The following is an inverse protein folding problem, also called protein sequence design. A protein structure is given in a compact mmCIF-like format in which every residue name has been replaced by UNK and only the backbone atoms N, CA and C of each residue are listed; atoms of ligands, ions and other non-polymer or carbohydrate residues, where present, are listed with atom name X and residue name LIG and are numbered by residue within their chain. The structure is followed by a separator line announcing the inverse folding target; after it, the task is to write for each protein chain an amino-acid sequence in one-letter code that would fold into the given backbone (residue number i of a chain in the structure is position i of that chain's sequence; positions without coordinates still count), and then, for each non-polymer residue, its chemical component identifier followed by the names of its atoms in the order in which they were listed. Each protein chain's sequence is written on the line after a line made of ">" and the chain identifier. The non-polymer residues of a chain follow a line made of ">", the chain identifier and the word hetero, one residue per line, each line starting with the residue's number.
data_IF_582504888827
#
_entry.id   IF_582504888827
#
_cell.length_a   1.000
_cell.length_b   1.000
_cell.length_c   1.000
_cell.angle_alpha   90.00
_cell.angle_beta   90.00
_cell.angle_gamma   90.00
#
_symmetry.space_group_name_H-M   'P 1'
#
loop_
_entity.id
_entity.type
_entity.pdbx_description
1 polymer ?
#
# COMPACT_ATOMS: atom_id res chain seq x y z
N UNK A 1 -53.43 -46.29 -14.17
CA UNK A 1 -54.03 -46.04 -12.69
C UNK A 1 -54.78 -44.87 -13.28
N UNK A 2 -56.34 -44.93 -12.54
CA UNK A 2 -57.00 -43.58 -12.94
C UNK A 2 -56.45 -42.44 -12.42
N UNK A 3 -56.69 -41.28 -13.05
CA UNK A 3 -56.12 -40.17 -12.71
C UNK A 3 -56.36 -39.74 -10.93
N UNK A 4 -57.33 -40.33 -10.58
CA UNK A 4 -58.15 -39.87 -9.36
C UNK A 4 -57.06 -40.62 -8.30
N UNK A 5 -56.90 -42.16 -8.76
CA UNK A 5 -56.35 -43.13 -7.88
C UNK A 5 -54.60 -42.80 -7.94
N UNK A 6 -54.05 -42.11 -8.74
CA UNK A 6 -52.85 -41.17 -8.94
C UNK A 6 -52.54 -40.15 -7.89
N UNK A 7 -53.61 -39.20 -8.40
CA UNK A 7 -53.65 -38.40 -7.60
C UNK A 7 -53.64 -38.80 -5.83
N UNK A 8 -54.68 -39.76 -5.38
CA UNK A 8 -54.89 -40.41 -3.87
C UNK A 8 -53.20 -40.94 -3.55
N UNK A 9 -52.86 -41.78 -4.35
CA UNK A 9 -51.22 -41.90 -4.26
C UNK A 9 -50.28 -40.88 -4.06
N UNK A 10 -50.27 -39.79 -4.78
CA UNK A 10 -49.27 -38.88 -4.75
C UNK A 10 -49.89 -38.23 -3.40
N UNK A 11 -50.54 -38.13 -2.84
CA UNK A 11 -50.68 -37.51 -1.45
C UNK A 11 -50.44 -38.37 -0.46
N UNK A 12 -50.86 -39.33 -0.49
CA UNK A 12 -49.97 -40.75 0.71
C UNK A 12 -48.85 -40.47 0.57
N UNK A 13 -48.07 -40.54 -0.51
CA UNK A 13 -46.91 -40.35 -0.77
C UNK A 13 -46.25 -38.88 -0.02
N UNK A 14 -46.56 -38.25 -0.42
CA UNK A 14 -45.94 -36.64 -0.64
C UNK A 14 -46.11 -36.52 1.33
N UNK A 15 -47.38 -36.63 2.24
CA UNK A 15 -47.48 -36.71 3.13
C UNK A 15 -46.54 -37.72 4.15
N UNK A 16 -46.40 -38.89 3.24
CA UNK A 16 -45.26 -40.10 4.29
C UNK A 16 -43.66 -39.27 3.83
N UNK A 17 -43.60 -38.94 2.23
CA UNK A 17 -42.09 -38.17 2.20
C UNK A 17 -41.87 -36.78 3.13
N UNK A 18 -42.82 -36.50 3.83
CA UNK A 18 -42.55 -35.13 4.49
C UNK A 18 -42.34 -35.95 6.06
N UNK A 19 -42.91 -37.34 6.39
CA UNK A 19 -42.13 -37.44 7.39
C UNK A 19 -40.57 -38.35 7.38
N UNK A 20 -40.08 -38.66 6.45
CA UNK A 20 -38.93 -38.97 6.40
C UNK A 20 -37.59 -38.57 6.28
N UNK A 21 -36.94 -38.77 7.24
CA UNK A 21 -35.77 -38.33 7.06
C UNK A 21 -34.63 -37.58 5.92
N UNK A 22 -34.00 -36.95 5.49
CA UNK A 22 -33.26 -36.54 4.08
C UNK A 22 -32.80 -37.66 3.53
N UNK A 23 -31.80 -38.47 4.34
CA UNK A 23 -31.16 -39.95 3.39
C UNK A 23 -32.02 -41.04 3.32
N UNK A 24 -33.12 -41.22 3.71
CA UNK A 24 -34.42 -41.91 3.30
C UNK A 24 -35.04 -40.95 2.28
N UNK A 25 -35.06 -39.94 2.14
CA UNK A 25 -35.99 -38.95 1.00
C UNK A 25 -35.10 -39.72 0.02
N UNK A 26 -33.99 -39.50 0.22
CA UNK A 26 -33.28 -39.47 -1.29
C UNK A 26 -32.83 -40.91 -1.61
N UNK A 27 -33.05 -41.58 -0.99
CA UNK A 27 -32.98 -43.40 -1.21
C UNK A 27 -34.39 -43.75 -1.65
N UNK A 28 -35.27 -42.89 -1.20
CA UNK A 28 -36.77 -43.31 -2.15
C UNK A 28 -37.14 -42.85 -3.20
N UNK A 29 -36.42 -41.54 -3.42
CA UNK A 29 -36.46 -40.76 -4.86
C UNK A 29 -35.73 -41.73 -5.89
N UNK A 30 -34.27 -42.31 -5.13
CA UNK A 30 -33.52 -43.05 -6.59
C UNK A 30 -33.87 -44.22 -6.68
N UNK A 31 -35.01 -45.07 -6.10
CA UNK A 31 -35.41 -45.88 -6.15
C UNK A 31 -36.68 -45.74 -6.87
N UNK A 32 -37.69 -44.81 -6.84
CA UNK A 32 -38.87 -44.37 -7.41
C UNK A 32 -38.25 -44.02 -8.65
N UNK A 33 -37.35 -43.45 -9.17
CA UNK A 33 -36.43 -42.61 -10.82
C UNK A 33 -36.31 -44.03 -11.20
N UNK A 34 -35.66 -45.09 -10.82
CA UNK A 34 -35.27 -46.18 -11.11
C UNK A 34 -36.51 -47.01 -11.79
N UNK A 35 -37.07 -46.81 -11.25
CA UNK A 35 -39.04 -47.83 -11.29
C UNK A 35 -39.60 -46.99 -12.17
N UNK A 36 -39.76 -45.73 -12.64
CA UNK A 36 -40.43 -44.65 -13.51
C UNK A 36 -40.27 -44.52 -14.65
N UNK A 37 -40.73 -44.95 -15.70
CA UNK A 37 -41.18 -44.13 -16.94
C UNK A 37 -40.86 -42.65 -16.91
N UNK A 38 -40.50 -42.18 -18.32
CA UNK A 38 -40.14 -40.86 -18.93
C UNK A 38 -41.58 -39.83 -18.58
N UNK A 39 -42.78 -40.54 -18.79
CA UNK A 39 -44.16 -39.82 -18.69
C UNK A 39 -44.45 -39.74 -17.43
N UNK A 40 -44.07 -40.38 -16.49
CA UNK A 40 -44.15 -40.78 -14.56
C UNK A 40 -43.54 -39.67 -13.88
N UNK A 41 -41.87 -40.13 -14.87
CA UNK A 41 -40.98 -39.03 -13.97
C UNK A 41 -41.45 -37.36 -14.28
N UNK A 42 -42.04 -36.85 -15.17
CA UNK A 42 -42.48 -35.34 -16.00
C UNK A 42 -43.31 -35.14 -14.46
N UNK A 43 -44.65 -36.17 -14.26
CA UNK A 43 -45.46 -35.42 -13.56
C UNK A 43 -44.92 -35.58 -11.84
N UNK A 44 -44.31 -36.56 -11.63
CA UNK A 44 -43.42 -36.49 -10.39
C UNK A 44 -41.84 -35.18 -10.68
N UNK A 45 -41.80 -34.78 -11.38
CA UNK A 45 -40.94 -33.70 -11.55
C UNK A 45 -42.02 -32.36 -11.02
N UNK A 46 -43.28 -32.35 -11.80
CA UNK A 46 -43.59 -31.09 -11.40
C UNK A 46 -44.59 -31.06 -10.11
N UNK A 47 -45.04 -32.20 -9.88
CA UNK A 47 -45.31 -32.17 -8.31
C UNK A 47 -44.79 -32.56 -7.14
N UNK A 48 -43.95 -32.54 -7.08
CA UNK A 48 -42.49 -32.95 -6.67
C UNK A 48 -41.64 -31.73 -6.35
N UNK A 49 -41.42 -30.98 -7.35
CA UNK A 49 -40.70 -29.85 -8.18
C UNK A 49 -40.43 -29.11 -6.71
N UNK A 50 -41.53 -28.48 -6.06
CA UNK A 50 -41.10 -27.90 -4.32
C UNK A 50 -40.30 -28.63 -3.51
N UNK A 51 -40.77 -29.93 -3.46
CA UNK A 51 -39.45 -31.09 -2.50
C UNK A 51 -38.40 -31.78 -2.88
N UNK A 52 -37.62 -31.36 -4.37
CA UNK A 52 -36.67 -31.85 -4.83
C UNK A 52 -35.96 -30.52 -4.69
N UNK A 53 -35.33 -30.33 -3.62
CA UNK A 53 -33.93 -29.80 -3.27
C UNK A 53 -32.93 -30.88 -3.96
N UNK A 54 -32.85 -30.65 -5.27
CA UNK A 54 -31.31 -31.52 -5.62
C UNK A 54 -29.98 -30.78 -5.62
N UNK A 55 -29.46 -30.86 -4.53
CA UNK A 55 -27.85 -30.64 -4.08
C UNK A 55 -26.93 -31.20 -5.72
N UNK A 56 -27.02 -29.93 -6.74
CA UNK A 56 -26.44 -30.25 -8.19
C UNK A 56 -24.60 -30.38 -7.65
N UNK A 57 -23.99 -29.54 -6.56
CA UNK A 57 -22.71 -29.67 -6.39
C UNK A 57 -22.35 -31.06 -5.77
N UNK A 58 -22.99 -31.31 -4.63
CA UNK A 58 -22.93 -32.77 -4.61
C UNK A 58 -22.87 -34.12 -5.49
N UNK A 59 -23.65 -33.73 -6.74
CA UNK A 59 -23.84 -34.55 -7.56
C UNK A 59 -22.83 -34.78 -8.67
N UNK A 60 -22.25 -33.39 -8.85
CA UNK A 60 -20.84 -33.24 -9.87
C UNK A 60 -19.77 -33.99 -9.28
N UNK A 61 -18.48 -34.37 -10.55
CA UNK A 61 -17.63 -34.37 -10.67
C UNK A 61 -16.70 -33.73 -9.91
N UNK A 62 -15.42 -33.50 -9.13
CA UNK A 62 -14.76 -32.44 -8.58
C UNK A 62 -14.80 -32.01 -9.39
N UNK A 63 -13.86 -31.93 -10.95
CA UNK A 63 -12.75 -30.97 -11.62
C UNK A 63 -14.30 -29.91 -12.36
N UNK A 64 -15.29 -30.32 -12.33
CA UNK A 64 -16.47 -30.02 -13.36
C UNK A 64 -17.18 -28.69 -11.77
N UNK A 65 -17.18 -29.57 -10.53
CA UNK A 65 -17.29 -28.52 -9.53
C UNK A 65 -16.50 -26.82 -9.30
N UNK A 66 -15.14 -27.32 -9.49
CA UNK A 66 -14.39 -26.96 -9.36
C UNK A 66 -14.30 -25.76 -10.47
N UNK A 67 -14.65 -26.29 -11.85
CA UNK A 67 -14.96 -25.60 -12.73
C UNK A 67 -15.80 -24.01 -12.58
N UNK A 68 -16.70 -24.65 -12.40
CA UNK A 68 -18.37 -23.85 -12.10
C UNK A 68 -18.08 -22.75 -11.20
N UNK A 69 -17.48 -23.54 -9.64
CA UNK A 69 -17.11 -22.93 -8.51
C UNK A 69 -16.31 -21.07 -9.33
N UNK A 70 -15.12 -21.14 -10.40
CA UNK A 70 -14.35 -20.53 -10.40
C UNK A 70 -15.59 -19.19 -11.82
N UNK A 71 -16.92 -19.22 -12.19
CA UNK A 71 -17.89 -18.47 -12.21
C UNK A 71 -17.93 -17.67 -11.10
N UNK A 72 -18.15 -17.76 -9.79
CA UNK A 72 -18.70 -17.34 -9.31
C UNK A 72 -18.62 -15.72 -8.39
N UNK A 73 -19.30 -14.68 -7.87
CA UNK A 73 -18.28 -14.49 -7.24
C UNK A 73 -17.54 -14.70 -5.77
N UNK A 74 -16.98 -13.89 -5.47
CA UNK A 74 -16.12 -14.57 -3.85
C UNK A 74 -17.54 -14.23 -2.65
N UNK A 75 -18.57 -13.14 -2.51
CA UNK A 75 -19.43 -13.51 -2.01
C UNK A 75 -20.29 -14.55 -1.62
N UNK A 76 -20.89 -14.60 -3.12
CA UNK A 76 -21.88 -15.88 -3.35
C UNK A 76 -20.86 -17.36 -3.07
N UNK A 77 -19.89 -17.04 -3.24
CA UNK A 77 -18.75 -18.30 -2.88
C UNK A 77 -18.90 -18.61 -1.21
N UNK A 78 -18.65 -17.45 -0.45
CA UNK A 78 -18.93 -16.94 1.33
C UNK A 78 -19.91 -17.86 1.30
N UNK A 79 -21.35 -17.19 0.82
CA UNK A 79 -22.99 -17.87 0.98
C UNK A 79 -22.95 -19.38 0.93
N UNK A 80 -22.29 -19.78 -0.23
CA UNK A 80 -22.22 -21.46 -0.69
C UNK A 80 -21.62 -21.94 0.15
N UNK A 81 -20.30 -21.69 0.99
CA UNK A 81 -20.10 -22.28 2.19
C UNK A 81 -20.94 -22.83 3.39
N UNK A 82 -21.93 -21.90 3.24
CA UNK A 82 -22.63 -21.51 4.70
C UNK A 82 -23.87 -22.59 4.05
N UNK A 83 -24.13 -22.98 2.36
CA UNK A 83 -25.12 -23.66 2.63
C UNK A 83 -25.48 -25.63 2.91
N UNK A 84 -24.14 -25.79 3.36
CA UNK A 84 -23.82 -27.20 3.42
C UNK A 84 -22.44 -27.50 3.85
N UNK A 85 -21.78 -28.20 5.00
CA UNK A 85 -20.85 -28.83 5.32
C UNK A 85 -19.75 -29.68 4.50
N UNK A 86 -20.40 -29.77 3.31
CA UNK A 86 -19.95 -30.76 1.94
C UNK A 86 -19.60 -29.14 1.16
N UNK A 87 -20.27 -28.74 0.99
CA UNK A 87 -19.96 -27.28 0.32
C UNK A 87 -18.70 -26.85 0.90
N UNK A 88 -18.95 -26.61 2.15
CA UNK A 88 -17.74 -25.66 2.77
C UNK A 88 -16.65 -26.42 2.41
N UNK A 89 -16.47 -28.04 2.68
CA UNK A 89 -14.86 -28.75 2.30
C UNK A 89 -15.20 -28.77 0.59
N UNK A 90 -15.62 -28.62 -0.09
CA UNK A 90 -15.30 -28.66 -1.63
C UNK A 90 -14.70 -27.15 -2.29
N UNK A 91 -15.38 -26.51 -1.79
CA UNK A 91 -15.01 -24.58 -1.57
C UNK A 91 -13.55 -24.64 -0.99
N UNK A 92 -13.93 -24.77 -0.12
CA UNK A 92 -12.41 -24.68 0.63
C UNK A 92 -11.13 -25.39 0.34
N UNK A 93 -11.15 -26.47 -0.65
CA UNK A 93 -9.96 -27.28 -1.15
C UNK A 93 -9.76 -26.70 -2.63
N UNK A 94 -10.47 -25.08 -3.29
CA UNK A 94 -10.32 -25.62 -4.26
C UNK A 94 -9.25 -24.02 -4.28
N UNK A 95 -7.86 -24.55 -4.48
CA UNK A 95 -6.60 -23.02 -4.70
C UNK A 95 -6.82 -22.14 -5.36
N UNK A 96 -6.99 -23.14 -6.85
CA UNK A 96 -7.67 -21.99 -8.01
C UNK A 96 -8.62 -20.54 -7.36
N UNK A 97 -9.66 -21.16 -7.16
CA UNK A 97 -10.76 -20.29 -6.68
C UNK A 97 -10.10 -19.24 -6.09
N UNK A 98 -9.66 -19.54 -4.77
CA UNK A 98 -9.32 -18.35 -3.75
C UNK A 98 -8.26 -17.77 -4.17
N UNK A 99 -7.54 -18.29 -5.04
CA UNK A 99 -6.07 -17.45 -5.76
C UNK A 99 -6.53 -16.27 -6.79
N UNK A 100 -7.48 -16.84 -7.35
CA UNK A 100 -8.61 -16.19 -8.22
C UNK A 100 -9.11 -15.56 -8.12
N UNK A 101 -9.71 -15.29 -6.75
CA UNK A 101 -10.70 -14.39 -6.04
C UNK A 101 -9.39 -12.90 -5.14
N UNK A 102 -8.36 -13.75 -5.32
CA UNK A 102 -7.13 -12.82 -4.41
C UNK A 102 -6.63 -12.09 -5.42
N UNK A 103 -6.39 -12.46 -6.82
CA UNK A 103 -5.90 -11.82 -8.04
C UNK A 103 -7.02 -10.70 -8.69
N UNK A 104 -8.36 -11.15 -8.63
CA UNK A 104 -9.59 -9.93 -8.84
C UNK A 104 -9.28 -8.79 -7.68
N UNK A 105 -8.53 -9.29 -6.44
CA UNK A 105 -8.72 -7.73 -5.39
C UNK A 105 -7.32 -7.27 -6.09
N UNK A 106 -6.72 -7.44 -7.18
CA UNK A 106 -5.37 -6.95 -7.27
C UNK A 106 -4.05 -7.16 -6.50
N UNK A 107 -4.32 -8.65 -5.88
CA UNK A 107 -3.44 -9.11 -4.60
C UNK A 107 -2.17 -9.73 -6.11
N UNK A 108 -0.77 -10.01 -5.09
CA UNK A 108 0.36 -10.29 -5.84
C UNK A 108 -0.08 -12.01 -4.92
N UNK A 109 -0.30 -12.83 -6.07
CA UNK A 109 -0.21 -14.27 -5.41
C UNK A 109 1.26 -15.18 -5.72
N UNK A 110 1.39 -15.90 -4.50
CA UNK A 110 2.80 -16.85 -4.54
C UNK A 110 2.27 -18.50 -5.26
N UNK A 111 2.49 -18.22 -6.30
CA UNK A 111 1.81 -19.63 -7.38
C UNK A 111 2.47 -21.12 -6.78
N UNK A 112 3.89 -20.98 -5.82
CA UNK A 112 3.87 -21.80 -4.97
C UNK A 112 3.57 -22.26 -3.49
N UNK A 113 2.31 -21.76 -3.47
CA UNK A 113 1.59 -21.79 -1.82
C UNK A 113 0.06 -22.90 -2.24
N UNK A 114 -0.17 -24.21 -2.44
CA UNK A 114 -0.99 -24.96 -2.97
C UNK A 114 -1.87 -24.69 -1.90
N UNK A 115 -2.00 -24.04 -0.99
CA UNK A 115 -2.81 -24.08 0.46
C UNK A 115 -4.34 -23.33 0.07
N UNK A 116 -5.35 -23.80 -0.17
CA UNK A 116 -6.67 -23.15 -0.33
C UNK A 116 -7.12 -22.66 1.03
N UNK A 117 -7.02 -23.07 2.05
CA UNK A 117 -7.28 -23.24 3.59
C UNK A 117 -6.88 -21.55 3.82
N UNK A 118 -5.41 -21.26 3.25
CA UNK A 118 -4.03 -20.13 3.50
C UNK A 118 -5.04 -19.44 2.99
N UNK A 119 -5.32 -19.22 1.21
CA UNK A 119 -6.09 -18.37 0.67
C UNK A 119 -7.30 -17.92 0.93
N UNK A 120 -8.03 -18.60 1.38
CA UNK A 120 -9.80 -18.24 2.11
C UNK A 120 -9.12 -17.48 3.08
N UNK A 121 -8.46 -17.99 3.79
CA UNK A 121 -8.00 -17.03 5.11
C UNK A 121 -7.55 -15.60 5.03
N UNK A 122 -6.74 -15.64 4.16
CA UNK A 122 -6.08 -14.08 3.74
C UNK A 122 -7.21 -13.46 3.40
N UNK A 123 -8.01 -14.04 2.39
CA UNK A 123 -9.04 -13.12 1.31
C UNK A 123 -10.22 -12.94 2.77
N UNK A 124 -10.25 -13.68 3.86
CA UNK A 124 -11.23 -13.37 5.01
C UNK A 124 -10.73 -12.01 5.76
N UNK A 125 -9.72 -11.75 5.65
CA UNK A 125 -9.07 -11.42 6.80
C UNK A 125 -9.05 -10.10 5.75
N UNK A 126 -8.78 -9.92 4.71
CA UNK A 126 -8.55 -8.62 4.10
C UNK A 126 -9.74 -7.80 3.77
N UNK A 127 -11.05 -8.83 3.82
CA UNK A 127 -12.65 -8.51 3.63
C UNK A 127 -13.15 -7.79 5.02
N UNK A 128 -12.47 -8.40 5.89
CA UNK A 128 -12.59 -7.80 7.49
C UNK A 128 -11.84 -6.39 7.27
N UNK A 129 -10.82 -6.33 7.00
CA UNK A 129 -9.89 -4.81 6.78
C UNK A 129 -10.58 -3.42 5.99
N UNK A 130 -10.99 -4.37 4.73
CA UNK A 130 -11.51 -3.37 3.73
C UNK A 130 -13.07 -2.60 3.81
N UNK A 131 -14.04 -3.64 5.16
CA UNK A 131 -14.65 -3.21 5.73
C UNK A 131 -14.61 -2.12 6.98
N UNK A 132 -13.38 -2.31 7.57
CA UNK A 132 -13.06 -1.48 8.74
C UNK A 132 -12.59 -0.21 8.21
N UNK A 133 -12.03 -0.41 6.78
CA UNK A 133 -11.64 1.03 6.12
C UNK A 133 -12.70 1.93 5.94
N UNK A 134 -13.72 0.91 5.44
CA UNK A 134 -14.95 1.65 4.87
C UNK A 134 -15.52 2.61 5.93
N UNK A 135 -15.50 1.78 7.58
CA UNK A 135 -16.26 1.90 8.50
C UNK A 135 -15.58 2.70 9.65
N UNK A 136 -14.38 3.27 9.14
CA UNK A 136 -13.14 4.33 9.90
C UNK A 136 -13.02 3.47 11.01
N UNK A 137 -13.02 2.13 11.15
CA UNK A 137 -12.52 1.92 12.37
C UNK A 137 -11.52 0.55 12.24
N UNK A 138 -10.43 1.36 11.38
CA UNK A 138 -8.87 0.42 10.90
C UNK A 138 -7.95 0.76 11.35
N UNK A 139 -7.88 2.23 11.87
CA UNK A 139 -6.67 2.76 12.50
C UNK A 139 -7.23 3.15 13.70
N UNK A 140 -5.96 3.55 14.99
CA UNK A 140 -6.24 4.21 15.72
C UNK A 140 -5.03 5.30 15.80
N UNK A 141 -5.43 6.18 16.70
CA UNK A 141 -3.83 6.97 17.16
C UNK A 141 -3.41 7.38 18.03
N UNK A 142 -2.12 7.99 17.78
CA UNK A 142 -1.10 7.86 19.25
C UNK A 142 -0.64 9.77 19.17
N UNK A 143 0.17 9.76 20.26
CA UNK A 143 0.90 11.40 20.26
C UNK A 143 2.33 10.94 20.53
N UNK A 144 3.28 11.34 19.81
CA UNK A 144 4.35 11.22 20.55
C UNK A 144 5.14 12.59 21.52
N UNK A 145 5.27 12.93 22.37
CA UNK A 145 5.60 14.52 23.18
C UNK A 145 7.15 14.65 23.35
N UNK A 146 7.76 15.35 23.25
CA UNK A 146 8.98 15.39 23.87
C UNK A 146 10.36 16.91 22.94
N UNK A 147 9.47 17.02 22.05
CA UNK A 147 10.21 18.53 21.54
C UNK A 147 9.43 19.79 21.53
N UNK A 148 10.72 20.97 21.93
CA UNK A 148 10.28 22.27 22.68
C UNK A 148 10.04 23.30 21.34
N UNK A 149 10.11 22.57 20.08
CA UNK A 149 9.84 23.42 19.36
C UNK A 149 9.67 23.07 17.67
N UNK A 150 8.99 23.35 16.74
CA UNK A 150 8.66 22.96 15.17
C UNK A 150 9.47 21.62 15.24
N UNK A 151 8.92 20.43 15.04
CA UNK A 151 9.21 19.39 14.28
C UNK A 151 9.04 19.64 12.75
N UNK A 152 10.50 19.48 11.80
CA UNK A 152 10.19 19.64 10.46
C UNK A 152 10.48 18.59 9.47
N UNK A 153 11.52 17.43 10.48
CA UNK A 153 11.66 16.52 9.78
C UNK A 153 11.33 15.32 10.22
N UNK A 154 10.75 14.21 9.73
CA UNK A 154 10.42 12.91 10.25
C UNK A 154 10.77 11.69 9.25
N UNK A 155 11.38 10.73 9.69
CA UNK A 155 12.02 9.63 8.75
C UNK A 155 11.68 8.76 9.33
N UNK A 156 11.18 6.96 8.89
CA UNK A 156 10.16 6.31 9.49
C UNK A 156 11.26 4.82 9.23
N UNK A 157 11.40 4.30 9.43
CA UNK A 157 12.10 2.76 9.51
C UNK A 157 12.21 1.76 10.36
N UNK A 158 11.73 0.83 10.04
CA UNK A 158 11.77 -0.47 10.99
C UNK A 158 11.22 -1.23 12.25
N UNK A 159 9.95 0.51 12.26
CA UNK A 159 8.96 0.44 13.72
C UNK A 159 10.00 1.52 14.61
N UNK A 160 10.89 2.39 13.78
CA UNK A 160 11.55 3.63 14.76
C UNK A 160 11.14 4.65 13.72
N UNK A 161 10.99 5.67 14.51
CA UNK A 161 10.84 6.82 13.87
C UNK A 161 11.63 8.32 14.25
N UNK A 162 12.47 8.69 13.52
CA UNK A 162 13.34 9.80 13.74
C UNK A 162 12.68 11.16 13.18
N UNK A 163 12.32 12.15 14.28
CA UNK A 163 12.30 13.65 14.21
C UNK A 163 13.08 14.47 14.16
N UNK A 164 13.49 15.33 13.39
CA UNK A 164 14.27 16.71 13.53
C UNK A 164 13.34 17.73 13.85
N UNK A 165 14.10 18.57 14.46
CA UNK A 165 13.10 20.12 15.39
C UNK A 165 13.92 21.08 15.32
N UNK A 166 13.67 22.48 14.89
CA UNK A 166 13.71 24.02 15.40
C UNK A 166 14.58 23.99 16.68
N UNK A 167 14.13 22.78 17.51
CA UNK A 167 14.74 22.82 19.07
C UNK A 167 16.47 22.47 19.05
N UNK A 168 16.76 22.67 18.17
CA UNK A 168 18.45 21.65 17.60
C UNK A 168 18.45 20.67 18.44
N UNK A 169 17.58 19.79 18.07
CA UNK A 169 17.58 18.25 18.79
C UNK A 169 16.77 17.55 17.42
N UNK A 170 17.44 16.40 17.33
CA UNK A 170 17.05 14.92 16.81
C UNK A 170 16.46 13.82 18.15
N UNK A 171 15.61 13.51 17.67
CA UNK A 171 15.16 12.51 18.63
C UNK A 171 14.49 11.21 17.92
N UNK A 172 15.00 9.87 18.24
CA UNK A 172 14.60 8.27 17.67
C UNK A 172 13.72 7.66 18.67
N UNK A 173 12.57 7.58 17.71
CA UNK A 173 11.41 6.98 18.91
C UNK A 173 11.05 5.59 18.79
N UNK A 174 10.55 4.79 19.36
CA UNK A 174 10.20 3.65 19.47
C UNK A 174 8.66 3.78 18.88
N UNK A 175 8.11 3.42 17.88
CA UNK A 175 6.60 3.73 17.63
C UNK A 175 5.71 2.67 18.81
N UNK A 176 5.55 1.29 18.72
CA UNK A 176 5.57 0.65 19.61
C UNK A 176 5.08 1.13 20.94
N UNK A 177 5.99 1.63 21.25
CA UNK A 177 6.44 1.74 23.21
C UNK A 177 5.65 2.98 23.57
N UNK A 178 6.06 4.13 22.41
CA UNK A 178 6.09 5.66 22.14
C UNK A 178 7.28 6.17 23.37
N UNK A 179 8.24 5.45 23.16
CA UNK A 179 9.78 5.89 24.10
C UNK A 179 10.19 6.82 23.63
N UNK A 180 10.96 7.73 23.72
CA UNK A 180 12.64 8.56 23.06
C UNK A 180 13.14 7.16 23.38
N UNK A 181 13.80 7.06 22.45
CA UNK A 181 15.45 6.07 22.39
C UNK A 181 16.61 6.68 22.67
N UNK A 182 16.90 7.72 21.75
CA UNK A 182 17.71 8.50 21.98
C UNK A 182 17.05 10.00 21.57
N UNK A 183 17.78 10.80 22.03
CA UNK A 183 18.08 12.30 21.95
C UNK A 183 19.40 12.76 21.86
N UNK A 184 19.84 13.64 20.84
CA UNK A 184 21.17 14.19 20.27
C UNK A 184 20.89 15.40 20.17
N UNK A 185 21.30 16.70 20.88
CA UNK A 185 21.85 17.90 20.49
C UNK A 185 22.32 17.99 19.06
N UNK A 186 21.76 18.53 18.05
CA UNK A 186 21.78 18.89 16.59
C UNK A 186 22.22 19.97 16.24
N UNK A 187 22.31 20.58 15.52
CA UNK A 187 21.68 21.94 13.98
C UNK A 187 20.13 21.79 14.15
N UNK A 188 19.42 22.87 13.69
CA UNK A 188 18.16 23.11 13.19
C UNK A 188 18.29 22.02 11.80
N UNK A 189 16.79 20.86 12.18
CA UNK A 189 16.46 20.23 11.35
C UNK A 189 15.88 19.98 10.57
N UNK A 190 16.06 20.51 8.79
CA UNK A 190 15.16 20.40 8.05
C UNK A 190 14.74 19.09 7.15
N UNK A 191 15.51 18.15 7.33
CA UNK A 191 15.66 16.81 7.38
C UNK A 191 16.36 16.27 7.76
N UNK A 192 16.26 14.46 8.11
CA UNK A 192 16.33 13.57 8.70
C UNK A 192 16.54 12.04 7.91
N UNK A 193 17.37 11.57 7.91
CA UNK A 193 17.66 9.90 7.89
C UNK A 193 18.76 9.38 8.39
N UNK A 194 18.14 8.57 9.06
CA UNK A 194 18.86 7.26 10.30
C UNK A 194 19.06 5.74 9.64
N UNK A 195 19.79 5.03 10.15
CA UNK A 195 20.23 3.67 10.46
C UNK A 195 20.16 3.17 12.21
N UNK A 196 20.32 1.85 12.43
CA UNK A 196 20.76 1.78 13.91
C UNK A 196 21.74 2.41 14.59
N UNK A 197 22.95 2.80 13.59
CA UNK A 197 24.28 3.41 14.50
C UNK A 197 24.01 5.20 14.04
N UNK A 198 23.76 5.42 12.99
CA UNK A 198 24.00 6.77 12.90
C UNK A 198 22.56 7.30 12.81
N UNK A 199 22.64 9.09 12.34
CA UNK A 199 21.96 10.09 11.99
C UNK A 199 22.32 11.07 11.03
N UNK A 200 21.64 11.13 9.74
CA UNK A 200 22.10 12.09 8.86
C UNK A 200 20.74 13.12 8.74
N UNK A 201 21.39 14.66 9.14
CA UNK A 201 20.75 15.57 9.10
C UNK A 201 21.45 16.85 8.21
N UNK A 202 20.05 17.22 7.69
CA UNK A 202 20.49 18.77 6.78
C UNK A 202 19.69 19.56 7.56
N UNK A 203 20.27 21.04 7.59
CA UNK A 203 19.47 21.80 8.07
C UNK A 203 19.42 23.13 7.15
N UNK A 204 18.78 24.18 7.85
CA UNK A 204 18.44 25.65 7.26
C UNK A 204 19.87 26.32 8.03
N UNK A 205 20.76 25.79 7.93
CA UNK A 205 22.44 26.41 8.30
C UNK A 205 23.35 26.41 6.97
N UNK A 206 22.52 25.53 6.13
CA UNK A 206 23.56 24.98 4.68
C UNK A 206 24.17 23.62 5.21
N UNK A 207 24.52 23.39 6.15
CA UNK A 207 25.33 22.33 6.81
C UNK A 207 24.20 21.12 6.47
N UNK A 208 24.87 19.95 6.18
CA UNK A 208 24.65 18.63 6.68
C UNK A 208 25.80 17.78 7.72
N UNK A 209 25.75 17.51 8.56
CA UNK A 209 25.69 16.48 9.52
C UNK A 209 25.46 15.08 9.86
N UNK A 210 26.41 14.16 9.99
CA UNK A 210 26.15 12.55 10.30
C UNK A 210 26.83 12.43 12.02
N UNK A 211 26.04 12.03 12.36
CA UNK A 211 25.89 11.63 14.41
C UNK A 211 26.01 10.52 14.36
N UNK A 212 26.66 10.04 15.40
CA UNK A 212 26.43 8.62 16.04
C UNK A 212 25.42 8.67 17.39
N UNK A 213 24.71 7.75 17.28
CA UNK A 213 23.08 7.74 17.91
C UNK A 213 23.79 7.24 20.02
N UNK A 214 24.98 6.18 20.06
CA UNK A 214 25.23 6.38 20.91
C UNK A 214 25.97 7.14 21.88
N UNK A 215 27.04 7.48 21.49
CA UNK A 215 27.78 8.67 22.21
C UNK A 215 26.95 10.20 21.61
N UNK A 216 26.24 10.31 20.52
CA UNK A 216 25.76 11.93 20.17
C UNK A 216 26.65 12.56 19.41
N UNK A 217 27.33 12.29 19.34
CA UNK A 217 29.19 13.32 18.96
C UNK A 217 28.51 13.63 17.20
N UNK A 218 29.24 14.42 16.92
CA UNK A 218 29.04 14.61 15.22
C UNK A 218 30.35 13.67 14.78
N UNK A 219 29.66 13.00 13.88
CA UNK A 219 31.28 11.87 13.34
C UNK A 219 31.44 12.58 12.15
N UNK A 220 30.61 13.51 10.99
CA UNK A 220 30.86 14.37 9.78
C UNK A 220 30.29 15.57 9.34
N UNK A 221 30.89 16.13 8.90
CA UNK A 221 30.36 17.55 8.31
C UNK A 221 30.54 17.82 6.88
N UNK A 222 29.00 18.10 6.38
CA UNK A 222 29.50 18.01 4.93
C UNK A 222 28.92 19.77 4.26
N UNK A 223 30.10 20.79 4.46
CA UNK A 223 29.74 22.01 3.65
C UNK A 223 29.60 21.98 2.16
N UNK A 224 29.18 23.04 1.76
CA UNK A 224 29.47 23.34 0.67
C UNK A 224 27.91 24.12 0.03
N UNK A 225 26.77 24.04 0.69
CA UNK A 225 25.41 24.47 -0.32
C UNK A 225 25.74 25.63 0.36
N UNK A 226 24.73 26.39 -0.03
CA UNK A 226 24.24 28.18 -0.11
C UNK A 226 23.10 28.29 0.11
N UNK A 227 22.10 27.59 0.06
CA UNK A 227 20.78 27.83 0.92
C UNK A 227 20.57 26.58 1.75
N UNK A 228 19.20 26.58 2.15
CA UNK A 228 18.77 25.34 3.44
C UNK A 228 19.06 23.76 2.57
N UNK A 229 19.11 22.84 3.56
CA UNK A 229 18.79 21.34 2.29
C UNK A 229 17.77 20.69 2.95
N UNK A 230 17.22 20.66 2.23
CA UNK A 230 15.33 20.10 2.27
C UNK A 230 15.42 18.65 2.57
N UNK A 231 16.72 17.86 1.58
CA UNK A 231 16.70 16.54 1.51
C UNK A 231 17.97 15.92 1.47
N UNK A 232 17.79 14.84 2.52
CA UNK A 232 19.41 14.43 1.93
C UNK A 232 18.55 12.95 1.56
N UNK A 233 19.81 12.08 1.15
CA UNK A 233 19.68 10.50 1.01
C UNK A 233 21.19 9.90 1.21
N UNK A 234 20.94 8.70 1.78
CA UNK A 234 22.51 8.18 1.56
C UNK A 234 22.16 6.86 1.64
N UNK A 235 24.03 6.14 1.08
CA UNK A 235 23.85 4.64 0.54
C UNK A 235 25.42 4.56 1.27
N UNK A 236 25.37 3.45 2.09
CA UNK A 236 26.85 3.23 2.77
C UNK A 236 27.63 2.36 1.95
N UNK A 237 26.90 1.11 1.12
CA UNK A 237 27.80 0.44 0.20
C UNK A 237 28.70 1.62 -0.79
N UNK A 238 27.67 2.30 -1.54
CA UNK A 238 28.55 3.51 -2.23
C UNK A 238 29.29 4.56 -2.04
N UNK A 239 29.66 4.77 -0.53
CA UNK A 239 30.03 5.46 0.51
C UNK A 239 30.05 7.20 -0.15
N UNK A 240 28.23 6.87 -0.43
CA UNK A 240 27.81 8.20 -0.75
C UNK A 240 26.40 8.89 -0.69
N UNK A 241 26.18 9.99 -0.22
CA UNK A 241 25.69 10.90 0.39
C UNK A 241 25.19 11.67 -0.79
N UNK A 242 23.73 12.23 -0.99
CA UNK A 242 22.86 12.91 -2.18
C UNK A 242 22.27 13.88 -1.15
N UNK A 243 22.24 15.05 -1.49
CA UNK A 243 21.72 16.51 -1.20
C UNK A 243 20.86 17.47 -2.07
N UNK A 244 19.54 17.87 -1.31
CA UNK A 244 18.51 18.96 -2.39
C UNK A 244 19.36 20.28 -1.83
N UNK A 245 18.49 21.53 -2.25
CA UNK A 245 18.82 22.26 -1.65
C UNK A 245 18.05 23.48 -2.42
N UNK A 246 18.28 24.92 -1.17
CA UNK A 246 17.41 25.76 -1.21
C UNK A 246 18.64 26.52 -2.47
N UNK A 247 19.67 26.12 -3.08
CA UNK A 247 20.65 26.67 -3.71
C UNK A 247 20.34 26.26 -5.30
N UNK A 248 19.09 25.59 -5.02
CA UNK A 248 18.40 24.74 -5.97
C UNK A 248 19.86 24.00 -7.01
N UNK A 249 20.70 23.31 -6.38
CA UNK A 249 21.85 22.54 -6.90
C UNK A 249 21.31 21.51 -5.81
N UNK A 250 22.13 19.99 -6.54
CA UNK A 250 21.91 19.00 -5.79
C UNK A 250 23.46 18.38 -5.66
N UNK A 251 23.70 18.24 -4.83
CA UNK A 251 25.21 17.81 -4.41
C UNK A 251 25.45 15.93 -3.83
N UNK A 252 26.43 15.58 -4.33
CA UNK A 252 26.77 14.38 -4.11
C UNK A 252 28.24 14.16 -3.28
N UNK A 253 28.32 13.51 -2.33
CA UNK A 253 29.54 13.76 -1.05
C UNK A 253 30.15 12.26 -0.86
N UNK A 254 30.88 12.24 -0.74
CA UNK A 254 31.88 10.93 -0.04
C UNK A 254 31.70 10.88 1.52
N UNK A 255 30.60 9.95 1.65
CA UNK A 255 30.29 9.67 3.19
C UNK A 255 30.84 9.87 4.42
N UNK A 256 31.60 9.05 3.92
CA UNK A 256 33.20 8.63 5.26
C UNK A 256 34.21 10.45 5.15
N UNK A 257 34.21 10.72 4.34
CA UNK A 257 35.18 11.68 3.75
C UNK A 257 35.03 13.16 4.17
N UNK A 258 33.33 13.36 4.12
CA UNK A 258 32.69 14.54 4.09
C UNK A 258 32.93 15.43 2.87
N UNK A 259 33.59 15.23 1.71
CA UNK A 259 33.96 15.63 0.55
C UNK A 259 32.70 15.96 -0.96
N UNK A 260 32.81 17.00 -1.32
CA UNK A 260 31.96 17.11 -2.01
C UNK A 260 32.40 16.27 -3.68
N UNK A 261 31.79 15.47 -4.05
CA UNK A 261 32.28 14.91 -5.18
C UNK A 261 31.64 15.15 -6.09
N UNK A 262 30.61 15.65 -6.49
CA UNK A 262 29.96 16.40 -7.95
C UNK A 262 29.04 17.44 -6.98
N UNK A 263 28.74 18.27 -7.76
CA UNK A 263 27.27 19.40 -7.69
C UNK A 263 26.97 19.41 -9.37
N UNK A 264 25.44 19.19 -9.08
CA UNK A 264 24.23 18.92 -10.01
C UNK A 264 23.82 19.88 -10.39
N UNK A 265 23.94 20.82 -11.27
CA UNK A 265 23.20 22.25 -11.84
C UNK A 265 21.80 22.09 -12.83
N UNK A 266 21.02 22.94 -12.82
CA UNK A 266 20.01 22.59 -14.29
C UNK A 266 18.72 22.75 -13.24
N UNK A 267 18.26 22.40 -11.86
CA UNK A 267 16.93 22.80 -11.19
C UNK A 267 16.49 24.37 -11.39
N UNK A 268 15.26 24.85 -11.21
CA UNK A 268 15.20 26.53 -11.58
C UNK A 268 14.57 26.79 -10.22
N UNK A 269 14.18 25.93 -9.05
CA UNK A 269 13.53 25.86 -7.84
C UNK A 269 13.74 25.31 -6.86
N UNK A 270 13.49 25.63 -6.12
CA UNK A 270 14.38 24.86 -4.42
C UNK A 270 14.29 23.07 -5.27
N UNK A 271 15.44 22.66 -4.98
CA UNK A 271 15.30 21.08 -4.62
C UNK A 271 14.63 20.60 -3.27
N UNK A 272 13.75 19.92 -3.78
CA UNK A 272 12.74 19.55 -2.28
C UNK A 272 13.08 18.12 -1.72
N UNK A 273 13.38 17.43 -3.11
CA UNK A 273 13.66 15.88 -2.65
C UNK A 273 14.50 15.72 -3.35
N UNK A 274 15.16 14.81 -2.95
CA UNK A 274 16.17 13.94 -3.58
C UNK A 274 15.89 12.04 -3.12
N UNK A 275 15.91 11.76 -4.20
CA UNK A 275 16.46 9.97 -3.86
C UNK A 275 17.54 9.12 -4.24
N UNK A 276 17.88 8.40 -3.87
CA UNK A 276 19.23 7.38 -4.06
C UNK A 276 18.70 5.92 -3.95
N UNK A 277 18.47 5.62 -4.99
CA UNK A 277 18.15 4.16 -5.06
C UNK A 277 18.48 3.55 -6.49
N UNK A 278 18.80 1.81 -6.03
CA UNK A 278 18.79 0.99 -7.30
C UNK A 278 18.01 1.11 -8.02
N UNK A 279 18.22 1.14 -9.70
CA UNK A 279 17.22 0.65 -10.61
C UNK A 279 17.40 -0.93 -10.69
N UNK A 280 15.63 -1.32 -10.88
CA UNK A 280 15.29 -2.71 -11.08
C UNK A 280 15.06 -2.76 -13.07
N UNK A 281 14.69 -2.07 -13.68
CA UNK A 281 14.65 -2.02 -14.67
C UNK A 281 16.01 -2.08 -15.62
N UNK A 282 16.11 -2.73 -16.83
CA UNK A 282 16.83 -2.87 -17.71
C UNK A 282 16.78 -2.00 -19.13
N UNK A 283 16.83 -0.24 -19.66
CA UNK A 283 16.55 0.12 -20.31
C UNK A 283 18.19 0.62 -21.47
N UNK A 284 18.15 1.57 -22.20
CA UNK A 284 18.93 2.07 -22.94
C UNK A 284 19.78 2.60 -21.80
N UNK A 285 19.43 3.18 -20.98
CA UNK A 285 19.87 4.00 -19.91
C UNK A 285 20.51 3.40 -18.51
N UNK A 286 19.97 2.31 -18.28
CA UNK A 286 19.55 1.85 -17.05
C UNK A 286 19.84 0.32 -16.68
N UNK A 287 21.21 -0.20 -16.27
CA UNK A 287 21.35 -2.05 -15.90
C UNK A 287 20.28 -2.12 -14.88
N UNK A 288 19.97 -2.94 -14.41
CA UNK A 288 19.48 -3.28 -13.01
C UNK A 288 21.01 -3.31 -12.42
N UNK A 289 20.24 -2.75 -10.86
CA UNK A 289 21.62 -2.67 -9.82
C UNK A 289 22.66 -1.95 -10.15
N UNK A 290 22.24 -0.61 -11.02
CA UNK A 290 22.93 0.44 -11.15
C UNK A 290 22.40 1.63 -10.17
N UNK A 291 22.93 1.69 -9.49
CA UNK A 291 22.15 3.29 -8.79
C UNK A 291 22.01 4.08 -9.60
N UNK A 292 20.57 5.26 -9.43
CA UNK A 292 20.46 6.31 -10.19
C UNK A 292 19.80 7.55 -9.29
N UNK A 293 20.28 8.33 -9.25
CA UNK A 293 19.70 9.49 -8.21
C UNK A 293 18.64 10.50 -8.80
N UNK A 294 17.42 10.59 -8.35
CA UNK A 294 16.51 11.72 -8.74
C UNK A 294 16.15 12.87 -7.77
N UNK A 295 15.78 13.98 -8.28
CA UNK A 295 15.86 15.11 -7.52
C UNK A 295 14.57 15.52 -8.21
N UNK A 296 13.69 16.54 -7.21
CA UNK A 296 12.79 17.24 -7.93
C UNK A 296 12.68 18.33 -7.01
N UNK A 297 12.27 19.93 -8.08
CA UNK A 297 11.77 20.55 -7.84
C UNK A 297 10.56 20.92 -7.97
N UNK A 298 9.75 22.17 -7.79
CA UNK A 298 8.46 22.71 -7.67
C UNK A 298 7.92 22.20 -9.18
N UNK A 299 8.30 22.19 -10.41
CA UNK A 299 8.27 21.93 -11.67
C UNK A 299 8.84 20.53 -12.72
N UNK A 300 9.36 19.87 -12.16
CA UNK A 300 10.42 19.22 -12.61
C UNK A 300 11.06 18.01 -11.71
N UNK A 301 10.87 16.79 -12.18
CA UNK A 301 11.61 15.50 -12.19
C UNK A 301 12.70 15.65 -12.49
N UNK A 302 14.19 15.55 -12.15
CA UNK A 302 15.67 15.25 -12.81
C UNK A 302 15.79 13.64 -12.62
N UNK A 303 16.75 13.29 -13.48
CA UNK A 303 17.03 11.58 -13.03
C UNK A 303 18.64 11.81 -13.97
N UNK A 304 19.31 11.72 -12.63
CA UNK A 304 20.92 11.84 -12.98
C UNK A 304 21.54 10.33 -12.81
N UNK A 305 23.10 10.21 -13.47
CA UNK A 305 23.52 9.25 -12.99
C UNK A 305 24.87 9.18 -11.70
N UNK A 306 24.71 8.47 -10.90
CA UNK A 306 26.03 8.41 -10.10
C UNK A 306 27.13 8.25 -10.03
N UNK A 307 27.54 8.19 -11.50
CA UNK A 307 29.03 8.06 -12.18
C UNK A 307 30.06 9.06 -11.34
N UNK A 308 31.20 8.65 -11.33
CA UNK A 308 32.51 8.99 -10.59
C UNK A 308 32.90 10.46 -11.50
N UNK A 309 32.11 10.38 -12.44
CA UNK A 309 32.87 11.71 -13.28
C UNK A 309 31.93 12.81 -12.53
N UNK A 310 33.05 14.19 -13.00
CA UNK A 310 33.04 15.50 -12.82
C UNK A 310 31.71 16.01 -13.57
N UNK A 311 30.59 16.62 -13.14
CA UNK A 311 29.66 17.15 -13.51
C UNK A 311 28.60 16.33 -14.82
N UNK A 312 28.21 15.53 -14.05
CA UNK A 312 27.05 14.24 -14.90
C UNK A 312 25.76 15.35 -15.62
N UNK A 313 25.75 14.86 -16.77
CA UNK A 313 24.67 15.81 -17.25
C UNK A 313 23.26 15.02 -16.58
N UNK A 314 22.17 15.82 -17.02
CA UNK A 314 20.92 15.53 -16.36
C UNK A 314 20.61 14.11 -17.76
N UNK A 315 20.03 13.00 -17.39
CA UNK A 315 20.00 12.22 -18.33
C UNK A 315 18.82 12.00 -18.90
N UNK A 316 17.17 12.45 -17.77
CA UNK A 316 16.07 13.03 -18.44
C UNK A 316 15.53 14.19 -17.08
N UNK A 317 14.76 14.64 -17.80
CA UNK A 317 13.73 15.77 -17.45
C UNK A 317 12.13 15.41 -17.60
N UNK A 318 11.83 15.06 -16.02
CA UNK A 318 10.04 14.82 -16.48
C UNK A 318 9.37 15.64 -15.82
N UNK A 319 8.37 16.07 -16.52
CA UNK A 319 7.55 17.45 -16.07
C UNK A 319 5.85 16.65 -15.90
N UNK A 320 5.49 17.23 -15.53
CA UNK A 320 3.72 17.00 -15.71
C UNK A 320 2.96 17.72 -16.76
N UNK A 321 3.51 19.36 -16.92
CA UNK A 321 3.05 20.29 -17.92
C UNK A 321 4.17 21.22 -18.64
N UNK A 322 4.53 21.70 -19.58
CA UNK A 322 4.77 22.87 -19.76
C UNK A 322 4.51 24.03 -19.05
N UNK A 323 2.96 24.40 -18.78
CA UNK A 323 2.79 25.23 -18.37
C UNK A 323 3.28 25.32 -16.81
N UNK A 324 4.14 26.34 -16.19
CA UNK A 324 4.28 26.53 -15.04
C UNK A 324 3.41 26.78 -13.96
N UNK A 325 1.91 27.08 -14.46
CA UNK A 325 1.23 27.36 -13.29
C UNK A 325 0.88 25.87 -12.70
N UNK A 326 1.19 24.75 -12.99
CA UNK A 326 0.51 23.68 -12.40
C UNK A 326 2.24 23.10 -11.73
N UNK A 327 2.46 23.31 -10.49
CA UNK A 327 3.40 22.59 -9.66
C UNK A 327 3.08 21.05 -9.43
N UNK A 328 4.47 20.44 -9.20
CA UNK A 328 4.74 19.33 -8.31
C UNK A 328 4.55 19.38 -7.10
N UNK A 329 3.85 18.41 -6.23
CA UNK A 329 4.00 18.38 -5.12
C UNK A 329 5.18 18.12 -4.33
N UNK A 330 5.70 18.07 -3.27
CA UNK A 330 7.19 17.87 -2.76
C UNK A 330 7.09 16.48 -1.74
N UNK A 331 6.28 15.78 -2.88
CA UNK A 331 6.17 14.39 -2.60
C UNK A 331 7.14 13.13 -4.18
N UNK A 332 8.11 12.52 -3.99
CA UNK A 332 8.62 11.48 -4.95
C UNK A 332 8.60 10.35 -4.30
N UNK A 333 8.14 9.49 -4.92
CA UNK A 333 8.26 8.10 -5.01
C UNK A 333 9.23 7.64 -5.97
N UNK A 334 9.58 6.50 -5.79
CA UNK A 334 10.92 5.44 -6.82
C UNK A 334 10.32 4.36 -6.28
N UNK A 335 10.49 3.01 -6.97
CA UNK A 335 10.60 1.80 -6.53
C UNK A 335 11.63 1.44 -7.40
N UNK A 336 12.59 1.69 -8.11
CA UNK A 336 12.93 0.93 -8.87
C UNK A 336 12.80 0.92 -10.11
N UNK A 337 11.36 0.69 -10.12
CA UNK A 337 10.35 0.64 -12.10
C UNK A 337 9.54 1.66 -12.28
N UNK A 338 9.32 2.34 -11.40
CA UNK A 338 8.03 3.42 -11.46
C UNK A 338 8.54 4.77 -10.65
N UNK A 339 8.46 6.22 -11.23
CA UNK A 339 8.62 7.82 -10.22
C UNK A 339 6.82 7.53 -10.29
N UNK A 340 6.51 7.85 -8.92
CA UNK A 340 5.43 8.73 -8.72
C UNK A 340 5.46 9.62 -7.94
N UNK A 341 4.85 11.15 -8.45
CA UNK A 341 4.72 12.25 -7.92
C UNK A 341 3.22 13.14 -8.18
N UNK A 342 2.73 13.62 -7.09
CA UNK A 342 1.34 14.55 -7.22
C UNK A 342 1.69 15.61 -8.06
N UNK A 343 0.84 16.25 -8.54
CA UNK A 343 0.53 17.62 -8.92
C UNK A 343 -0.49 18.24 -8.89
N UNK A 344 -0.64 19.48 -8.65
CA UNK A 344 -1.67 20.20 -8.78
C UNK A 344 -3.48 19.83 -9.40
N UNK A 345 -3.11 18.97 -10.37
CA UNK A 345 -3.53 18.37 -11.47
C UNK A 345 -4.33 16.83 -11.02
N UNK A 346 -3.22 15.88 -9.85
CA UNK A 346 -3.31 14.31 -9.75
C UNK A 346 -1.97 14.17 -9.79
N UNK A 347 -1.98 12.58 -9.34
CA UNK A 347 -1.38 11.69 -9.46
C UNK A 347 -1.06 10.96 -10.55
N UNK A 348 0.23 11.07 -10.51
CA UNK A 348 0.95 10.84 -11.81
C UNK A 348 2.47 9.61 -11.68
N UNK A 349 2.08 8.56 -12.40
CA UNK A 349 2.88 7.60 -12.75
C UNK A 349 4.01 6.98 -13.86
N UNK A 350 5.41 7.85 -13.60
CA UNK A 350 5.87 7.30 -15.20
C UNK A 350 6.73 5.47 -15.03
N UNK A 351 6.74 5.12 -15.89
CA UNK A 351 7.67 4.03 -16.27
C UNK A 351 9.25 4.74 -16.27
N UNK A 352 9.93 3.69 -15.48
CA UNK A 352 11.52 4.83 -15.18
C UNK A 352 12.20 4.04 -16.79
N UNK A 353 11.66 2.46 -17.53
CA UNK A 353 12.88 2.24 -18.27
C UNK A 353 12.40 3.10 -19.60
N UNK A 354 11.32 3.72 -19.66
CA UNK A 354 11.01 4.00 -21.03
C UNK A 354 10.62 5.71 -20.41
N UNK A 355 10.78 6.33 -19.25
CA UNK A 355 10.01 7.79 -18.75
C UNK A 355 8.38 8.44 -19.57
N UNK A 356 7.92 7.02 -19.77
CA UNK A 356 6.33 7.59 -20.60
C UNK A 356 5.76 7.57 -18.99
N UNK A 357 4.48 8.80 -19.22
CA UNK A 357 3.52 8.37 -18.38
C UNK A 357 2.51 7.19 -18.53
N UNK A 358 2.43 6.34 -17.96
CA UNK A 358 1.52 4.67 -17.60
C UNK A 358 0.24 5.45 -17.00
N UNK A 359 0.19 6.45 -15.53
CA UNK A 359 -0.93 6.56 -15.33
C UNK A 359 -1.01 8.17 -15.01
N UNK A 360 -2.52 8.38 -14.67
CA UNK A 360 -2.94 9.87 -14.29
C UNK A 360 -3.69 9.55 -13.88
N UNK A 361 -4.34 10.03 -12.13
CA UNK A 361 -5.52 9.57 -11.59
C UNK A 361 -5.23 10.95 -11.30
N UNK A 362 -6.88 11.79 -11.90
CA UNK A 362 -7.29 13.01 -12.16
C UNK A 362 -7.83 13.33 -10.58
N UNK A 363 -7.18 14.27 -9.92
CA UNK A 363 -8.10 14.64 -8.63
C UNK A 363 -9.38 15.76 -8.84
N UNK A 364 -9.79 15.83 -10.07
CA UNK A 364 -11.26 17.06 -10.02
C UNK A 364 -11.98 16.84 -9.18
N UNK A 365 -12.27 15.80 -8.63
CA UNK A 365 -13.38 15.90 -7.61
C UNK A 365 -13.23 16.24 -6.54
N UNK A 366 -12.05 16.45 -5.41
CA UNK A 366 -11.48 16.32 -4.82
C UNK A 366 -10.32 17.14 -4.54
N UNK A 367 -10.34 19.11 -5.04
CA UNK A 367 -9.18 19.75 -4.94
C UNK A 367 -8.07 19.50 -3.71
N UNK A 368 -7.16 19.85 -4.10
CA UNK A 368 -6.10 19.63 -3.28
C UNK A 368 -5.22 18.50 -2.40
N UNK A 369 -6.12 17.07 -3.26
CA UNK A 369 -5.53 15.64 -2.40
C UNK A 369 -4.06 15.77 -2.95
N UNK A 370 -3.42 15.77 -2.15
CA UNK A 370 -1.81 15.06 -2.06
C UNK A 370 -1.28 13.92 -1.59
N UNK A 371 -0.45 13.43 -2.82
CA UNK A 371 0.09 11.93 -2.56
C UNK A 371 0.77 11.85 -1.12
N UNK A 372 0.56 10.52 -0.46
CA UNK A 372 1.50 10.62 0.40
C UNK A 372 2.09 8.88 0.63
N UNK A 373 1.36 7.92 0.02
CA UNK A 373 2.63 7.21 -0.70
C UNK A 373 1.67 5.82 -1.58
N UNK A 374 2.08 5.41 -2.86
CA UNK A 374 1.72 4.44 -3.92
C UNK A 374 2.14 3.40 -3.79
N UNK A 375 1.19 1.90 -3.85
CA UNK A 375 1.35 0.93 -4.00
C UNK A 375 0.50 0.09 -5.14
N UNK A 376 1.05 -1.28 -5.71
CA UNK A 376 0.36 -1.56 -6.39
C UNK A 376 -1.62 -1.69 -6.57
N UNK A 377 -2.20 -1.90 -5.09
CA UNK A 377 -3.35 -2.22 -5.01
C UNK A 377 -3.76 -0.78 -4.66
N UNK A 378 -3.28 -0.23 -3.51
CA UNK A 378 -4.10 0.98 -2.93
C UNK A 378 -2.54 2.50 -3.43
N UNK A 379 -3.54 3.14 -3.20
CA UNK A 379 -2.54 4.54 -3.26
C UNK A 379 -3.40 5.25 -1.59
N UNK A 380 -2.64 5.87 -1.02
CA UNK A 380 -2.58 6.42 0.09
C UNK A 380 -2.42 8.06 -0.09
N UNK A 381 -3.88 8.98 -0.01
CA UNK A 381 -3.46 10.15 -0.09
C UNK A 381 -4.12 10.72 0.61
N UNK A 382 -4.12 12.36 0.96
CA UNK A 382 -4.57 13.22 1.95
C UNK A 382 -4.92 14.49 1.95
N UNK A 383 -5.49 15.24 2.14
CA UNK A 383 -5.80 16.43 2.09
C UNK A 383 -5.75 16.77 3.93
N UNK A 384 -5.80 18.57 4.02
CA UNK A 384 -6.43 19.35 5.44
C UNK A 384 -6.62 18.30 6.51
N UNK A 385 -7.94 17.60 5.70
CA UNK A 385 -9.05 17.08 7.34
C UNK A 385 -9.02 15.16 6.61
N UNK A 386 -8.45 14.78 5.93
CA UNK A 386 -8.68 13.22 6.09
C UNK A 386 -7.43 12.47 4.95
N UNK A 387 -7.39 11.33 5.53
CA UNK A 387 -6.00 10.30 5.31
C UNK A 387 -7.45 9.37 4.27
N UNK A 388 -7.25 9.40 3.17
CA UNK A 388 -7.36 8.55 2.08
C UNK A 388 -7.09 7.37 1.76
N UNK A 389 -7.62 6.05 1.47
CA UNK A 389 -7.39 4.97 0.77
C UNK A 389 -8.05 4.58 -0.56
N UNK A 390 -7.35 4.91 -1.58
CA UNK A 390 -8.14 4.75 -3.02
C UNK A 390 -7.24 3.04 -3.43
N UNK A 391 -8.59 2.51 -3.76
CA UNK A 391 -8.43 1.38 -4.74
C UNK A 391 -7.96 1.97 -6.08
N UNK A 392 -6.47 1.70 -6.33
CA UNK A 392 -5.98 2.26 -7.31
C UNK A 392 -6.08 1.19 -8.97
N UNK A 393 -7.21 0.38 -9.15
CA UNK A 393 -7.97 -0.50 -10.18
C UNK A 393 -9.36 0.11 -10.31
N UNK A 394 -9.58 0.43 -9.38
CA UNK A 394 -11.53 1.21 -9.58
C UNK A 394 -11.29 2.79 -9.86
N UNK A 395 -10.13 3.67 -9.04
CA UNK A 395 -9.92 4.80 -8.58
C UNK A 395 -10.77 5.38 -7.38
N UNK A 396 -11.72 4.42 -6.95
CA UNK A 396 -12.76 4.97 -6.23
C UNK A 396 -11.79 4.65 -4.13
N UNK A 397 -12.23 6.04 -3.56
CA UNK A 397 -11.86 5.66 -1.85
C UNK A 397 -12.63 4.62 -1.78
N UNK A 398 -11.62 3.95 -1.13
CA UNK A 398 -12.31 2.58 -0.17
C UNK A 398 -12.37 3.29 1.42
N UNK A 399 -11.69 4.11 1.82
CA UNK A 399 -11.84 4.36 3.39
C UNK A 399 -10.95 6.05 3.09
N UNK A 400 -11.70 6.34 4.20
CA UNK A 400 -11.17 7.47 5.35
C UNK A 400 -10.79 7.52 6.73
N UNK A 401 -9.97 8.61 6.82
CA UNK A 401 -9.81 8.63 8.51
C UNK A 401 -9.63 10.28 9.08
N UNK A 402 -9.67 10.67 9.66
CA UNK A 402 -10.09 12.05 10.01
C UNK A 402 -8.75 12.28 10.74
N UNK A 403 -8.28 13.46 9.72
CA UNK A 403 -6.91 13.93 10.58
C UNK A 403 -6.88 15.33 11.53
N UNK A 404 -6.37 15.46 12.34
CA UNK A 404 -6.21 17.12 13.19
C UNK A 404 -5.93 18.15 12.47
N UNK A 405 -5.88 19.23 12.69
CA UNK A 405 -5.29 20.45 12.26
C UNK A 405 -4.08 19.94 12.58
N UNK A 406 -3.49 20.04 11.20
CA UNK A 406 -2.05 20.36 11.37
C UNK A 406 -1.63 21.50 10.30
N UNK A 407 -0.12 21.98 10.62
CA UNK A 407 0.26 23.04 9.40
C UNK A 407 1.09 22.35 8.44
N UNK A 408 0.07 22.74 6.94
CA UNK A 408 1.42 22.33 6.31
C UNK A 408 2.36 22.84 5.70
N UNK A 409 3.24 22.29 5.12
CA UNK A 409 4.73 22.70 5.06
C UNK A 409 4.13 22.48 3.59
N UNK A 410 4.97 24.19 2.91
CA UNK A 410 4.96 24.19 1.48
C UNK A 410 6.30 23.17 0.90
N UNK A 411 7.04 22.59 2.04
CA UNK A 411 8.14 21.60 1.45
C UNK A 411 7.97 19.97 1.40
N UNK A 412 6.80 19.79 2.03
CA UNK A 412 6.29 18.22 2.16
C UNK A 412 6.79 17.53 3.67
N UNK A 413 7.44 18.05 4.51
CA UNK A 413 8.69 17.88 5.52
C UNK A 413 7.68 17.41 6.93
N UNK A 414 6.76 17.82 7.10
CA UNK A 414 5.97 17.70 8.23
C UNK A 414 4.88 16.84 8.26
N UNK A 415 5.09 15.42 6.92
CA UNK A 415 4.11 13.89 6.90
C UNK A 415 4.87 13.09 6.57
N UNK A 416 4.82 12.35 6.87
CA UNK A 416 5.46 10.79 6.47
C UNK A 416 4.54 9.44 6.45
N UNK A 417 4.53 8.78 5.70
CA UNK A 417 4.47 7.39 5.22
C UNK A 417 4.87 6.79 6.47
N UNK A 418 4.05 5.96 6.90
CA UNK A 418 4.41 4.38 8.00
C UNK A 418 5.12 3.26 6.72
N UNK A 419 4.80 2.00 6.86
CA UNK A 419 4.73 0.91 6.63
C UNK A 419 3.74 1.01 4.81
N UNK A 420 4.48 0.52 4.15
CA UNK A 420 4.15 0.94 2.60
C UNK A 420 3.60 -0.61 2.28
N UNK A 421 3.95 -1.41 2.71
CA UNK A 421 3.67 -2.80 2.47
C UNK A 421 2.39 -3.45 1.92
N UNK A 422 1.05 -3.03 2.80
CA UNK A 422 0.09 -3.15 2.52
C UNK A 422 -1.12 -2.46 1.63
N UNK A 423 -0.46 -1.30 1.39
CA UNK A 423 -0.60 -0.43 -0.11
C UNK A 423 -1.06 -1.47 -0.94
N UNK A 424 0.10 -2.81 -1.23
CA UNK A 424 0.33 -4.12 -2.61
C UNK A 424 -0.75 -4.93 -2.21
N UNK A 425 -1.95 -4.74 -1.07
CA UNK A 425 -2.41 -6.23 -1.04
C UNK A 425 -2.73 -6.11 0.77
N UNK A 426 -3.75 -6.61 1.33
CA UNK A 426 -4.21 -7.02 2.77
C UNK A 426 -3.91 -8.81 2.80
N UNK A 427 -3.52 -9.04 3.46
CA UNK A 427 -2.85 -10.46 4.12
C UNK A 427 -3.21 -10.75 5.35
N UNK A 428 -2.97 -9.63 6.01
CA UNK A 428 -3.66 -9.68 7.62
C UNK A 428 -1.98 -9.61 8.64
N UNK A 429 -1.11 -9.93 7.88
CA UNK A 429 0.43 -9.58 8.49
C UNK A 429 0.95 -8.15 8.91
N UNK A 430 0.59 -7.79 7.06
CA UNK A 430 1.41 -7.00 6.26
C UNK A 430 0.53 -5.51 6.74
N UNK A 431 -0.33 -5.59 7.33
CA UNK A 431 -1.77 -4.40 7.54
C UNK A 431 -0.71 -3.96 9.00
N UNK A 432 0.09 -4.01 9.50
CA UNK A 432 0.43 -3.62 10.86
C UNK A 432 1.40 -2.54 11.22
N UNK A 433 1.23 -1.94 12.15
CA UNK A 433 2.17 -1.06 12.62
C UNK A 433 1.91 0.94 12.12
N UNK A 434 2.66 1.88 12.07
CA UNK A 434 2.85 3.18 11.45
C UNK A 434 2.28 2.91 9.82
N UNK A 435 1.18 4.07 10.06
CA UNK A 435 0.37 3.90 8.64
C UNK A 435 0.86 5.34 8.16
N UNK A 436 0.56 6.46 9.28
CA UNK A 436 0.82 8.18 9.08
C UNK A 436 1.72 8.41 10.23
N UNK A 437 2.41 9.47 10.16
CA UNK A 437 2.84 10.32 10.81
C UNK A 437 2.66 12.25 10.44
N UNK A 438 2.50 12.66 11.10
CA UNK A 438 2.86 14.03 11.36
C UNK A 438 2.95 15.30 12.34
N UNK A 439 3.34 15.70 12.26
CA UNK A 439 3.46 17.31 13.30
C UNK A 439 3.45 17.86 13.55
N UNK A 440 2.61 18.41 14.49
CA UNK A 440 1.38 19.31 15.61
C UNK A 440 1.77 20.52 15.64
N UNK A 441 1.30 21.61 15.33
CA UNK A 441 1.53 22.64 15.75
C UNK A 441 1.59 23.05 17.32
N UNK A 442 1.31 22.03 18.40
CA UNK A 442 1.78 22.46 20.08
C UNK A 442 2.91 21.41 19.82
N UNK A 443 3.96 21.34 18.57
CA UNK A 443 5.30 20.50 18.96
C UNK A 443 5.38 18.95 18.90
N UNK A 444 3.95 18.46 19.28
CA UNK A 444 3.28 17.02 19.27
C UNK A 444 4.01 15.74 17.70
N UNK A 445 3.99 15.04 17.89
CA UNK A 445 3.89 14.00 17.05
C UNK A 445 2.74 12.82 16.74
N UNK A 446 2.17 13.32 15.43
CA UNK A 446 0.72 12.45 15.48
C UNK A 446 1.16 11.34 15.07
N UNK A 447 0.58 10.49 15.48
CA UNK A 447 0.75 9.06 14.64
C UNK A 447 -0.54 8.61 14.22
N UNK A 448 -0.98 7.50 13.31
CA UNK A 448 -1.67 6.55 12.74
C UNK A 448 -1.62 5.04 12.63
N UNK A 449 -2.28 4.50 13.35
CA UNK A 449 -1.67 3.11 13.42
C UNK A 449 -2.52 2.65 13.10
N UNK A 450 -2.48 1.19 12.57
CA UNK A 450 -3.47 -0.21 12.39
C UNK A 450 -3.44 -0.20 13.88
N UNK A 451 -4.57 -0.83 14.01
CA UNK A 451 -5.78 -1.47 15.45
C UNK A 451 -5.17 -2.75 14.95
N UNK A 452 -4.65 -3.49 16.18
CA UNK A 452 -4.35 -4.94 16.08
C UNK A 452 -5.33 -5.94 16.17
N UNK A 453 -6.23 -5.72 16.65
CA UNK A 453 -7.26 -6.69 17.35
C UNK A 453 -8.63 -5.86 16.12
N UNK A 454 -8.72 -5.64 15.03
CA UNK A 454 -10.17 -5.51 14.41
C UNK A 454 -10.77 -6.79 13.79
#
# INVERSE_FOLDING_TARGET
>A
MEKAAFEGWLESVSASYLTLSDQQRNQSLDRLISLSGATQLRYLSNGLETLLKRDFLRLLPLELAFYLLRWLDPETLITCCLVCKQWNKVISTCTEVWQGVCCDLGWRIDDSIQDAQHWKCIYLKAKLRMKQLKEEEAFETSSLIGHSARVYALYYKDGLLCTGSDDLSAKLWDVRTGQCIYGIQTHTCATVKFDEQKLVTGSFDNTIACWEWSTGAKIQQFRGHTGAVFSVDYNDDLDTLVSGSADFTVKVWALSAGACLNTFTGHTEWVTKVILSMSEVESMMHSPGDYTLLSADKYEIKVWPIGREINCECLKTLAVSEDRSVCLQPRLQFDGRHVICSSDLGVYQWDFASFDILRVIKTHHMPNLSLLSFGEVFALLFDHSYLYVMDLRTEVITGRWPLPAYRKSKRGSSFLPGVTAWLNGLDGDNDSGLVFATSMPDHSIHLVLWKENG
#
